data_IF_953358013331
#
_entry.id   IF_953358013331
#
_cell.length_a   1.000
_cell.length_b   1.000
_cell.length_c   1.000
_cell.angle_alpha   90.00
_cell.angle_beta   90.00
_cell.angle_gamma   90.00
#
_symmetry.space_group_name_H-M   'P 1'
#
loop_
_entity.id
_entity.type
_entity.pdbx_description
1 polymer ?
#
# COMPACT_ATOMS: atom_id res chain seq x y z
N UNK A 1 21.35 37.21 -30.12
CA UNK A 1 21.74 38.42 -29.62
C UNK A 1 20.36 39.22 -29.63
N UNK A 2 19.60 39.16 -28.63
CA UNK A 2 18.78 40.03 -28.37
C UNK A 2 18.89 40.64 -26.65
N UNK A 3 18.40 42.11 -26.56
CA UNK A 3 18.90 42.26 -25.10
C UNK A 3 17.72 42.02 -23.71
N UNK A 4 18.51 41.96 -23.00
CA UNK A 4 17.76 41.94 -22.01
C UNK A 4 17.13 43.38 -21.18
N UNK A 5 16.02 43.09 -20.56
CA UNK A 5 15.42 44.00 -20.19
C UNK A 5 15.28 43.80 -18.44
N UNK A 6 15.23 45.07 -17.60
CA UNK A 6 15.58 44.86 -16.50
C UNK A 6 13.95 44.96 -15.53
N UNK A 7 14.54 44.23 -14.74
CA UNK A 7 13.86 43.68 -13.49
C UNK A 7 13.21 45.02 -13.03
N UNK A 8 11.85 45.60 -12.33
CA UNK A 8 10.86 46.38 -11.66
C UNK A 8 10.93 45.78 -9.95
N UNK A 9 11.61 46.49 -9.54
CA UNK A 9 11.37 46.46 -7.87
C UNK A 9 10.08 46.96 -7.37
N UNK A 10 9.33 46.61 -6.56
CA UNK A 10 7.93 46.39 -6.12
C UNK A 10 8.71 47.16 -4.93
N UNK A 11 8.35 48.51 -4.19
CA UNK A 11 8.53 48.86 -2.66
C UNK A 11 7.09 47.94 -1.68
N UNK A 12 7.39 47.85 -0.56
CA UNK A 12 6.21 47.64 0.27
C UNK A 12 5.57 48.46 0.49
N UNK A 13 4.09 48.02 0.72
CA UNK A 13 2.90 48.89 1.68
C UNK A 13 3.21 48.71 3.45
N UNK A 14 2.77 49.63 3.91
CA UNK A 14 2.85 49.42 5.32
C UNK A 14 1.79 48.82 6.01
N UNK A 15 2.46 48.16 7.34
CA UNK A 15 0.82 47.41 8.24
C UNK A 15 0.01 48.22 8.69
N UNK A 16 -1.27 48.10 8.99
CA UNK A 16 -2.25 48.85 10.06
C UNK A 16 -1.45 48.16 11.33
N UNK A 17 -1.25 49.17 12.44
CA UNK A 17 -1.58 49.12 13.87
C UNK A 17 -2.62 48.83 14.58
N UNK A 18 -2.61 47.40 15.57
CA UNK A 18 -3.39 47.50 16.70
C UNK A 18 -4.33 48.15 17.45
N UNK A 19 -5.71 48.15 17.62
CA UNK A 19 -6.19 49.31 18.64
C UNK A 19 -6.67 48.37 19.94
N UNK A 20 -6.12 49.32 21.22
CA UNK A 20 -6.16 48.18 22.09
C UNK A 20 -7.48 47.85 23.06
N UNK A 21 -7.82 47.48 23.95
CA UNK A 21 -8.70 46.31 24.26
C UNK A 21 -9.66 47.48 25.41
N UNK A 22 -11.09 47.51 25.03
CA UNK A 22 -12.00 48.26 25.61
C UNK A 22 -12.08 47.10 27.07
N UNK A 23 -12.43 47.40 28.52
CA UNK A 23 -12.46 46.68 29.62
C UNK A 23 -14.00 46.83 29.64
N UNK A 24 -14.80 45.50 30.02
CA UNK A 24 -16.00 45.31 30.54
C UNK A 24 -15.75 44.62 31.70
N UNK A 25 -16.35 45.38 32.40
CA UNK A 25 -16.66 44.82 34.29
C UNK A 25 -17.75 44.16 34.23
N UNK A 26 -17.75 42.66 34.61
CA UNK A 26 -18.60 41.80 35.40
C UNK A 26 -18.61 41.13 36.62
N UNK A 27 -19.56 41.53 37.20
CA UNK A 27 -20.07 41.15 38.65
C UNK A 27 -20.31 40.11 38.71
N UNK A 28 -19.27 39.58 40.02
CA UNK A 28 -19.32 38.05 40.42
C UNK A 28 -20.76 38.24 41.58
N UNK A 29 -21.83 37.19 40.87
CA UNK A 29 -22.88 36.68 42.14
C UNK A 29 -22.73 35.72 42.86
N UNK A 30 -22.36 35.45 44.02
CA UNK A 30 -21.97 33.86 44.67
C UNK A 30 -22.81 33.13 44.88
N UNK A 31 -23.47 32.07 44.87
CA UNK A 31 -24.04 31.15 45.06
C UNK A 31 -23.83 30.08 46.49
N UNK A 32 -23.75 30.08 47.18
CA UNK A 32 -23.39 28.91 48.35
C UNK A 32 -24.52 28.08 48.54
N UNK A 33 -23.91 26.80 48.34
CA UNK A 33 -25.09 25.64 48.04
C UNK A 33 -24.19 24.39 48.86
N UNK A 34 -24.98 23.99 50.42
CA UNK A 34 -24.22 22.94 50.77
C UNK A 34 -23.77 21.74 50.40
N UNK A 35 -22.93 21.50 51.06
CA UNK A 35 -22.38 19.86 50.98
C UNK A 35 -23.73 18.68 52.01
N UNK A 36 -24.14 17.56 50.98
CA UNK A 36 -24.02 16.55 51.85
C UNK A 36 -23.28 15.59 51.55
N UNK A 37 -22.90 14.74 52.15
CA UNK A 37 -21.90 13.49 52.28
C UNK A 37 -23.44 12.25 52.74
N UNK A 38 -23.11 11.40 51.61
CA UNK A 38 -23.30 10.11 51.91
C UNK A 38 -22.54 9.05 51.15
N UNK A 39 -21.39 8.81 51.68
CA UNK A 39 -21.37 7.09 51.70
C UNK A 39 -20.82 6.27 50.70
N UNK A 40 -19.81 4.93 50.88
CA UNK A 40 -19.32 4.63 50.19
C UNK A 40 -20.05 3.52 49.52
N UNK A 41 -19.18 2.70 48.19
CA UNK A 41 -19.36 1.89 47.12
C UNK A 41 -19.64 1.98 46.12
N UNK A 42 -18.88 2.88 44.96
CA UNK A 42 -18.94 2.23 43.71
C UNK A 42 -17.46 1.73 43.47
N UNK A 43 -17.65 0.58 43.20
CA UNK A 43 -16.26 -0.42 42.80
C UNK A 43 -16.30 0.13 41.31
N UNK A 44 -15.18 0.56 40.92
CA UNK A 44 -14.45 1.42 39.90
C UNK A 44 -14.31 -0.72 39.05
N UNK A 45 -15.25 -0.38 38.17
CA UNK A 45 -15.08 -1.31 37.22
C UNK A 45 -14.03 -0.92 36.42
N UNK A 46 -12.85 -1.33 36.71
CA UNK A 46 -12.27 -1.31 35.36
C UNK A 46 -12.75 -2.23 34.66
N UNK A 47 -12.72 -1.36 33.19
CA UNK A 47 -13.17 -1.86 32.09
C UNK A 47 -11.95 -3.26 31.55
N UNK A 48 -12.14 -4.30 32.03
CA UNK A 48 -11.01 -5.26 31.01
C UNK A 48 -11.15 -5.38 29.47
N UNK A 49 -9.51 -4.33 29.21
CA UNK A 49 -9.81 -4.37 27.94
C UNK A 49 -9.50 -5.30 27.57
N UNK A 50 -10.82 -6.07 26.61
CA UNK A 50 -10.33 -7.48 25.85
C UNK A 50 -9.70 -7.51 24.81
N UNK A 51 -8.28 -7.39 24.63
CA UNK A 51 -7.74 -8.40 23.06
C UNK A 51 -7.31 -7.56 22.25
N UNK A 52 -6.58 -5.88 23.03
CA UNK A 52 -6.36 -5.08 21.47
C UNK A 52 -4.44 -5.06 21.22
N UNK A 53 -4.12 -5.49 22.68
CA UNK A 53 -2.82 -5.84 21.95
C UNK A 53 -2.09 -6.50 21.10
N UNK A 54 -0.98 -6.60 20.05
CA UNK A 54 -0.52 -7.32 19.47
C UNK A 54 0.86 -7.99 20.11
N UNK A 55 1.15 -9.44 19.62
CA UNK A 55 2.03 -10.15 20.45
C UNK A 55 3.34 -9.82 20.46
N UNK A 56 4.24 -10.56 21.00
CA UNK A 56 5.75 -9.65 20.56
C UNK A 56 5.95 -10.35 19.24
N UNK A 57 6.93 -9.30 18.51
CA UNK A 57 7.62 -9.69 17.02
C UNK A 57 8.62 -10.91 17.34
N UNK A 58 8.69 -11.72 16.57
CA UNK A 58 9.60 -12.95 16.50
C UNK A 58 10.37 -12.47 15.30
N UNK A 59 11.54 -12.27 15.07
CA UNK A 59 12.07 -12.14 13.76
C UNK A 59 12.79 -13.65 13.42
N UNK A 60 12.17 -14.19 11.85
CA UNK A 60 12.55 -15.19 11.39
C UNK A 60 13.79 -15.44 10.17
N UNK A 61 14.46 -16.59 10.38
CA UNK A 61 15.29 -16.27 9.45
C UNK A 61 14.75 -15.88 8.35
N UNK A 62 15.87 -15.03 7.27
CA UNK A 62 15.64 -14.61 5.81
C UNK A 62 16.13 -15.77 5.13
N UNK A 63 14.80 -16.54 4.24
CA UNK A 63 15.65 -16.96 2.85
C UNK A 63 16.12 -16.27 1.71
N UNK A 64 16.24 -14.56 1.96
CA UNK A 64 16.98 -13.81 1.13
C UNK A 64 18.18 -13.30 1.45
N UNK A 65 19.27 -13.61 0.40
CA UNK A 65 20.82 -13.30 0.94
C UNK A 65 20.95 -11.75 1.40
N UNK A 66 22.18 -11.30 1.62
CA UNK A 66 22.86 -10.18 0.96
C UNK A 66 22.44 -9.38 -0.03
N UNK A 67 21.94 -8.18 -0.24
CA UNK A 67 21.72 -7.51 -1.81
C UNK A 67 20.72 -7.76 -1.96
N UNK A 68 19.70 -8.22 -1.60
CA UNK A 68 18.03 -8.75 -1.76
C UNK A 68 17.18 -7.55 -1.00
N UNK A 69 16.09 -7.32 -1.79
CA UNK A 69 15.59 -6.02 -1.85
C UNK A 69 14.16 -6.57 -2.16
N UNK A 70 13.11 -5.65 -2.07
CA UNK A 70 11.47 -5.42 -2.66
C UNK A 70 10.82 -6.82 -2.66
N UNK A 71 10.87 -7.31 -1.27
CA UNK A 71 10.18 -8.44 -1.00
C UNK A 71 8.41 -8.30 -1.07
N UNK A 72 8.15 -9.30 -1.66
CA UNK A 72 6.45 -9.34 -1.03
C UNK A 72 6.22 -10.77 -0.68
N UNK A 73 4.88 -11.09 0.43
CA UNK A 73 4.54 -12.02 1.23
C UNK A 73 3.25 -12.17 0.51
N UNK A 74 3.05 -13.37 0.74
CA UNK A 74 1.16 -13.97 0.94
C UNK A 74 1.11 -14.65 1.51
N UNK A 75 -0.01 -15.46 1.89
CA UNK A 75 0.02 -16.80 2.83
C UNK A 75 -1.38 -16.99 2.33
N UNK A 76 -1.32 -18.59 2.52
CA UNK A 76 -2.49 -19.16 2.10
C UNK A 76 -3.54 -19.63 3.59
N UNK A 77 -4.54 -20.18 3.38
CA UNK A 77 -5.32 -20.69 4.71
C UNK A 77 -5.24 -22.22 4.94
N UNK A 78 -4.05 -22.80 4.21
CA UNK A 78 -3.48 -24.29 4.38
C UNK A 78 -1.79 -24.25 5.33
N UNK A 79 -1.80 -22.75 5.85
CA UNK A 79 -0.91 -23.03 6.65
C UNK A 79 0.95 -22.32 5.67
N UNK A 80 0.95 -22.57 4.44
CA UNK A 80 2.04 -22.19 3.79
C UNK A 80 2.05 -20.63 2.88
N UNK A 81 2.64 -20.00 3.56
CA UNK A 81 3.49 -18.40 3.46
C UNK A 81 4.40 -19.02 1.87
N UNK A 82 4.30 -17.70 1.24
CA UNK A 82 5.64 -17.65 -0.24
C UNK A 82 6.13 -16.25 -0.14
N UNK A 83 7.12 -16.43 -0.08
CA UNK A 83 8.59 -14.89 0.25
C UNK A 83 8.95 -14.60 -1.32
N UNK A 84 8.91 -13.76 -2.04
CA UNK A 84 9.45 -13.40 -3.17
C UNK A 84 10.29 -12.40 -2.91
N UNK A 85 11.34 -12.10 -3.45
CA UNK A 85 12.04 -11.05 -3.67
C UNK A 85 12.87 -10.29 -4.69
N UNK A 86 13.54 -9.62 -5.08
CA UNK A 86 14.55 -9.51 -5.95
C UNK A 86 16.09 -9.56 -5.28
N UNK A 87 16.66 -10.62 -6.18
CA UNK A 87 17.92 -10.33 -5.24
C UNK A 87 18.97 -9.73 -6.70
N UNK A 88 20.30 -8.86 -5.89
CA UNK A 88 21.32 -8.62 -6.97
C UNK A 88 22.02 -9.38 -6.94
N UNK A 89 22.64 -10.68 -7.81
CA UNK A 89 24.09 -11.08 -8.12
C UNK A 89 25.36 -10.80 -7.77
N UNK A 90 26.23 -11.50 -7.99
CA UNK A 90 27.87 -10.93 -7.92
C UNK A 90 28.09 -10.18 -9.22
N UNK A 91 27.37 -10.35 -10.01
CA UNK A 91 27.78 -10.13 -11.69
C UNK A 91 27.19 -8.79 -11.74
N UNK A 92 26.24 -8.40 -11.00
CA UNK A 92 25.55 -7.34 -10.77
C UNK A 92 24.45 -7.66 -11.66
N UNK A 93 23.60 -8.52 -12.25
CA UNK A 93 22.80 -8.78 -12.71
C UNK A 93 21.44 -9.34 -11.48
N UNK A 94 20.19 -9.07 -11.91
CA UNK A 94 19.23 -9.48 -11.18
C UNK A 94 18.56 -11.34 -11.07
N UNK A 95 17.83 -11.35 -10.09
CA UNK A 95 16.82 -12.32 -10.45
C UNK A 95 15.32 -12.07 -9.64
N UNK A 96 14.45 -12.67 -9.57
CA UNK A 96 13.25 -13.14 -8.83
C UNK A 96 13.38 -14.07 -8.32
N UNK A 97 13.20 -14.03 -6.95
CA UNK A 97 13.10 -15.81 -6.08
C UNK A 97 11.58 -15.79 -5.45
N UNK A 98 11.85 -16.88 -5.11
CA UNK A 98 10.87 -17.34 -4.63
C UNK A 98 10.76 -18.36 -3.40
N UNK A 99 11.07 -18.73 -2.02
CA UNK A 99 10.52 -19.36 -1.01
C UNK A 99 9.21 -19.95 -0.52
N UNK A 100 9.31 -21.12 -0.34
CA UNK A 100 8.16 -21.20 0.79
C UNK A 100 8.52 -21.69 1.84
N UNK A 101 7.44 -21.19 2.85
CA UNK A 101 6.95 -21.50 4.21
C UNK A 101 6.67 -22.40 5.06
N UNK A 102 6.73 -23.47 5.54
CA UNK A 102 6.29 -24.82 5.71
C UNK A 102 5.55 -24.49 7.49
N UNK A 103 5.62 -23.23 8.37
CA UNK A 103 5.00 -23.19 9.07
C UNK A 103 6.28 -23.79 10.09
N UNK A 104 7.64 -23.86 9.88
CA UNK A 104 8.77 -23.87 10.40
C UNK A 104 9.78 -23.14 10.08
N UNK A 105 10.51 -23.45 8.89
CA UNK A 105 10.94 -23.28 8.09
C UNK A 105 10.99 -22.76 6.25
N UNK A 106 11.96 -22.24 5.92
CA UNK A 106 11.56 -21.70 4.79
C UNK A 106 12.27 -22.92 4.15
N UNK A 107 11.71 -23.51 2.47
CA UNK A 107 12.55 -24.10 1.40
C UNK A 107 13.57 -23.36 0.87
N UNK A 108 14.16 -24.21 0.15
CA UNK A 108 15.33 -23.52 -0.50
C UNK A 108 14.72 -22.63 -1.80
N UNK A 109 15.68 -21.55 -1.50
CA UNK A 109 15.11 -20.38 -2.79
C UNK A 109 14.70 -20.65 -4.23
N UNK A 110 14.06 -20.96 -4.95
CA UNK A 110 13.52 -20.99 -6.49
C UNK A 110 14.08 -20.27 -7.28
N UNK A 111 14.01 -20.16 -8.47
CA UNK A 111 13.80 -18.98 -9.29
C UNK A 111 12.33 -18.80 -10.06
N UNK A 112 12.30 -17.38 -9.60
CA UNK A 112 10.86 -17.17 -10.79
C UNK A 112 11.66 -16.95 -12.22
N UNK A 113 12.41 -15.68 -12.47
CA UNK A 113 12.91 -15.26 -13.27
C UNK A 113 14.76 -14.93 -13.23
N UNK A 114 15.28 -14.93 -14.03
CA UNK A 114 16.76 -14.09 -14.02
C UNK A 114 17.02 -14.05 -15.45
N UNK A 115 18.14 -13.42 -15.61
CA UNK A 115 18.88 -12.93 -16.82
C UNK A 115 17.99 -12.33 -17.62
N UNK A 116 17.27 -11.30 -16.92
CA UNK A 116 16.08 -10.21 -18.19
C UNK A 116 16.87 -8.99 -17.69
N UNK A 117 16.31 -8.19 -18.80
CA UNK A 117 16.30 -6.55 -18.68
C UNK A 117 15.96 -6.14 -17.77
N UNK A 118 15.55 -6.03 -16.59
CA UNK A 118 14.88 -6.11 -15.51
C UNK A 118 14.28 -4.23 -14.90
N UNK A 119 13.50 -4.01 -15.14
CA UNK A 119 13.41 -2.48 -14.58
C UNK A 119 13.30 -2.64 -13.07
N UNK A 120 14.35 -2.45 -12.39
CA UNK A 120 14.11 -2.29 -10.90
C UNK A 120 14.05 -1.42 -10.15
N UNK A 121 13.19 -0.69 -9.62
CA UNK A 121 12.52 0.07 -9.06
C UNK A 121 12.11 -0.32 -7.07
N UNK A 122 11.99 0.77 -6.60
CA UNK A 122 12.17 0.37 -5.10
C UNK A 122 11.01 0.71 -4.72
N UNK A 123 9.77 1.22 -5.92
CA UNK A 123 8.16 1.63 -5.43
C UNK A 123 7.35 0.85 -6.91
N UNK A 124 8.46 0.52 -8.21
CA UNK A 124 7.82 -0.75 -8.67
C UNK A 124 8.22 -1.93 -8.95
N UNK A 125 7.88 -2.75 -8.37
CA UNK A 125 7.93 -3.97 -7.54
C UNK A 125 7.50 -5.02 -8.24
N UNK A 126 8.44 -6.37 -8.22
CA UNK A 126 7.84 -7.75 -8.29
C UNK A 126 6.51 -8.44 -7.17
N UNK A 127 5.62 -8.98 -7.50
CA UNK A 127 4.26 -9.42 -6.79
C UNK A 127 4.24 -11.28 -7.50
N UNK A 128 3.72 -11.82 -6.40
CA UNK A 128 2.95 -12.62 -6.58
C UNK A 128 1.71 -13.22 -5.96
N UNK A 129 0.52 -13.75 -6.64
CA UNK A 129 -0.09 -14.06 -5.94
C UNK A 129 -0.59 -15.67 -6.20
N UNK A 130 -1.65 -16.03 -5.05
CA UNK A 130 -2.03 -17.60 -4.97
C UNK A 130 -3.43 -17.46 -6.10
N UNK A 131 -2.92 -18.48 -7.22
CA UNK A 131 -4.61 -19.14 -7.80
C UNK A 131 -5.39 -19.59 -6.94
N UNK A 132 -6.74 -19.83 -7.50
CA UNK A 132 -7.79 -20.37 -6.76
C UNK A 132 -7.81 -22.12 -6.97
N UNK A 133 -7.00 -22.34 -8.16
CA UNK A 133 -6.19 -23.59 -8.16
C UNK A 133 -5.10 -24.09 -7.45
N UNK A 134 -4.66 -23.30 -6.97
CA UNK A 134 -3.76 -23.73 -5.98
C UNK A 134 -2.37 -23.43 -7.07
N UNK A 135 -2.59 -22.86 -7.96
CA UNK A 135 -1.14 -22.60 -8.66
C UNK A 135 -0.72 -21.04 -8.53
N UNK A 136 0.51 -20.81 -8.71
CA UNK A 136 1.29 -19.45 -8.04
C UNK A 136 1.44 -18.35 -9.62
N UNK A 137 1.01 -17.39 -9.85
CA UNK A 137 1.85 -16.27 -10.48
C UNK A 137 1.93 -14.93 -10.23
N UNK A 138 2.93 -15.05 -10.98
CA UNK A 138 3.99 -13.78 -10.92
C UNK A 138 4.14 -12.74 -11.20
N UNK A 139 4.27 -11.46 -11.67
CA UNK A 139 4.93 -10.35 -12.41
C UNK A 139 6.55 -9.62 -11.94
N UNK A 140 6.83 -9.42 -13.17
CA UNK A 140 8.22 -8.36 -12.79
C UNK A 140 7.54 -7.41 -14.26
N UNK A 141 8.97 -6.49 -14.18
CA UNK A 141 8.69 -5.37 -15.48
C UNK A 141 10.21 -5.06 -16.00
N UNK A 142 9.87 -5.20 -17.31
CA UNK A 142 11.35 -5.44 -18.46
C UNK A 142 11.43 -4.46 -19.19
N UNK A 143 12.73 -3.67 -19.42
CA UNK A 143 12.52 -2.78 -20.12
C UNK A 143 12.82 -2.91 -21.68
N UNK A 144 12.16 -2.21 -22.41
CA UNK A 144 11.48 -2.45 -23.95
C UNK A 144 12.20 -1.50 -24.93
N UNK A 145 13.47 -0.84 -24.52
CA UNK A 145 13.73 0.19 -25.01
C UNK A 145 14.96 1.27 -24.23
N UNK A 146 15.28 2.18 -24.84
CA UNK A 146 16.51 2.79 -24.38
C UNK A 146 16.00 3.84 -23.20
N UNK A 147 14.44 4.41 -23.83
CA UNK A 147 14.02 5.15 -22.92
C UNK A 147 13.82 4.76 -21.34
N UNK A 148 14.36 6.24 -20.18
CA UNK A 148 14.06 5.87 -18.71
C UNK A 148 12.56 5.04 -18.54
N UNK A 149 11.45 5.38 -19.48
CA UNK A 149 10.48 4.60 -18.67
C UNK A 149 9.67 3.95 -19.75
N UNK A 150 10.18 3.22 -20.66
CA UNK A 150 10.05 2.11 -21.58
C UNK A 150 10.28 1.06 -21.01
N UNK A 151 9.35 0.29 -20.58
CA UNK A 151 9.27 -0.99 -19.23
C UNK A 151 7.96 -1.14 -19.57
N UNK A 152 7.89 -3.05 -20.10
CA UNK A 152 6.36 -3.28 -19.51
C UNK A 152 6.72 -4.43 -19.01
N UNK A 153 5.13 -4.71 -17.95
CA UNK A 153 4.32 -6.02 -17.55
C UNK A 153 4.64 -7.73 -17.90
N UNK A 154 5.24 -8.56 -16.98
CA UNK A 154 5.60 -9.73 -17.81
C UNK A 154 4.64 -9.99 -16.55
N UNK A 155 4.03 -11.31 -17.03
CA UNK A 155 3.81 -12.32 -16.12
C UNK A 155 3.67 -14.00 -16.17
N UNK A 156 3.83 -14.65 -15.39
CA UNK A 156 4.20 -15.99 -15.71
C UNK A 156 2.98 -16.73 -14.78
N UNK A 157 2.95 -18.03 -14.53
CA UNK A 157 2.32 -18.69 -13.96
C UNK A 157 3.04 -19.91 -13.82
N UNK A 158 3.28 -20.78 -12.64
CA UNK A 158 3.37 -21.95 -11.90
C UNK A 158 2.30 -22.97 -11.45
N UNK A 159 2.37 -24.04 -11.90
CA UNK A 159 1.29 -25.31 -11.37
C UNK A 159 1.89 -26.25 -10.50
N UNK A 160 3.31 -26.15 -10.08
CA UNK A 160 4.29 -26.92 -9.38
C UNK A 160 5.35 -25.81 -8.46
N UNK A 161 3.77 -24.75 -7.58
CA UNK A 161 4.53 -24.26 -6.40
C UNK A 161 6.11 -23.74 -6.66
N UNK A 162 6.12 -23.40 -8.01
CA UNK A 162 7.18 -22.18 -8.32
C UNK A 162 8.76 -23.10 -8.64
N UNK A 163 8.63 -24.44 -8.76
CA UNK A 163 9.59 -25.18 -9.26
C UNK A 163 9.95 -24.84 -10.54
N UNK A 164 8.79 -24.55 -11.95
CA UNK A 164 8.84 -24.12 -12.94
C UNK A 164 7.81 -23.15 -13.18
N UNK A 165 7.75 -22.65 -14.45
CA UNK A 165 7.00 -21.08 -14.66
C UNK A 165 6.72 -21.68 -16.02
N UNK A 166 5.62 -20.82 -16.60
CA UNK A 166 5.54 -20.60 -17.72
C UNK A 166 6.42 -19.69 -18.48
N UNK A 167 6.25 -19.68 -20.58
CA UNK A 167 6.51 -18.41 -20.74
C UNK A 167 6.01 -17.36 -20.07
N UNK A 168 6.52 -16.00 -20.16
CA UNK A 168 5.86 -14.79 -20.02
C UNK A 168 4.53 -14.29 -20.99
N UNK A 169 3.91 -13.64 -20.14
CA UNK A 169 2.68 -12.74 -21.18
C UNK A 169 2.96 -11.42 -20.78
N UNK A 170 2.50 -10.53 -21.83
CA UNK A 170 2.68 -9.14 -21.67
C UNK A 170 1.16 -8.80 -21.52
N UNK A 171 0.45 -8.62 -20.70
CA UNK A 171 -0.93 -8.16 -20.28
C UNK A 171 -1.76 -7.16 -21.25
N UNK A 172 -0.71 -5.96 -21.42
CA UNK A 172 -0.87 -4.84 -22.74
C UNK A 172 -0.77 -5.06 -24.07
N UNK A 173 -1.52 -4.68 -25.19
CA UNK A 173 -1.41 -4.71 -26.00
C UNK A 173 -0.78 -3.71 -27.27
N UNK A 174 -0.66 -2.69 -26.72
CA UNK A 174 -0.48 -1.17 -27.78
C UNK A 174 0.95 -0.99 -28.06
N UNK A 175 1.79 -2.06 -28.22
CA UNK A 175 2.99 -2.06 -29.10
C UNK A 175 3.91 -0.56 -28.61
N UNK A 176 3.25 -0.17 -27.69
CA UNK A 176 4.36 1.24 -27.10
C UNK A 176 5.44 1.18 -26.22
N UNK A 177 6.41 1.86 -26.78
CA UNK A 177 7.60 2.18 -25.87
C UNK A 177 7.29 3.33 -24.70
N UNK A 178 6.59 2.77 -23.68
CA UNK A 178 6.33 3.52 -22.25
C UNK A 178 5.87 3.04 -21.60
N UNK A 179 5.62 3.46 -20.69
CA UNK A 179 5.50 3.31 -18.55
C UNK A 179 4.42 2.10 -18.82
N UNK A 180 4.42 0.85 -18.18
CA UNK A 180 3.42 -0.20 -18.15
C UNK A 180 3.66 -0.28 -16.77
N UNK A 181 3.75 -0.40 -15.54
CA UNK A 181 3.90 -0.71 -13.94
C UNK A 181 2.90 -0.19 -13.01
N UNK A 182 3.28 -0.81 -11.78
CA UNK A 182 2.70 -0.27 -10.63
C UNK A 182 1.56 -1.77 -10.13
N UNK A 183 1.97 -2.80 -10.65
CA UNK A 183 0.98 -3.76 -10.95
C UNK A 183 0.29 -4.30 -10.01
N UNK A 184 -0.99 -4.95 -10.02
CA UNK A 184 -1.89 -5.69 -8.61
C UNK A 184 -2.16 -6.63 -9.50
N UNK A 185 -1.89 -8.19 -8.93
CA UNK A 185 -2.26 -9.31 -9.46
C UNK A 185 -3.42 -10.21 -8.53
N UNK A 186 -4.13 -10.43 -9.22
CA UNK A 186 -5.03 -11.06 -8.70
C UNK A 186 -5.99 -13.02 -9.30
N UNK A 187 -6.61 -13.43 -8.64
CA UNK A 187 -7.02 -14.76 -9.05
C UNK A 187 -8.18 -14.27 -9.55
N UNK A 188 -8.24 -14.96 -10.96
CA UNK A 188 -9.90 -14.67 -11.44
C UNK A 188 -10.47 -15.96 -12.11
N UNK A 189 -11.06 -17.05 -11.08
CA UNK A 189 -11.38 -18.25 -11.06
C UNK A 189 -10.46 -19.13 -12.33
N UNK A 190 -10.83 -20.46 -12.21
CA UNK A 190 -10.20 -21.23 -13.31
C UNK A 190 -8.88 -21.45 -13.65
N UNK A 191 -7.99 -20.44 -12.85
CA UNK A 191 -6.52 -20.74 -12.51
C UNK A 191 -5.97 -19.43 -14.09
N UNK A 192 -6.92 -18.45 -13.96
CA UNK A 192 -6.47 -17.46 -14.73
C UNK A 192 -6.00 -16.14 -13.89
N UNK A 193 -5.53 -15.09 -14.38
CA UNK A 193 -4.80 -14.09 -13.49
C UNK A 193 -5.31 -12.60 -14.33
N UNK A 194 -6.12 -12.04 -13.01
CA UNK A 194 -6.14 -10.43 -13.16
C UNK A 194 -5.22 -10.05 -12.87
N UNK A 195 -4.95 -8.69 -13.91
CA UNK A 195 -4.41 -7.99 -13.72
C UNK A 195 -4.44 -6.38 -13.98
N UNK A 196 -3.95 -5.38 -12.99
CA UNK A 196 -3.96 -3.92 -13.45
C UNK A 196 -2.95 -3.35 -13.32
N UNK A 197 -2.79 -2.25 -13.74
CA UNK A 197 -1.51 -1.59 -14.08
C UNK A 197 -1.78 -0.18 -14.25
N UNK A 198 -1.00 0.98 -14.27
CA UNK A 198 -0.59 2.17 -14.63
C UNK A 198 -0.24 2.16 -15.73
N UNK A 199 -1.05 2.56 -16.63
CA UNK A 199 -0.08 2.58 -18.38
C UNK A 199 -0.10 4.18 -18.80
N UNK A 200 1.11 4.40 -19.43
CA UNK A 200 1.65 5.55 -19.66
C UNK A 200 1.31 5.52 -21.27
N UNK A 201 0.67 4.77 -21.59
CA UNK A 201 0.73 4.71 -23.70
C UNK A 201 0.69 6.52 -24.23
N UNK A 202 -0.48 7.13 -23.64
CA UNK A 202 -0.66 7.98 -24.06
C UNK A 202 0.64 9.43 -24.04
N UNK A 203 1.44 8.78 -22.94
CA UNK A 203 2.59 9.56 -23.00
C UNK A 203 3.48 9.77 -24.35
N UNK A 204 3.48 8.24 -25.38
CA UNK A 204 4.15 7.81 -26.54
C UNK A 204 3.11 8.12 -27.58
N UNK A 205 1.99 8.71 -27.45
CA UNK A 205 1.25 9.17 -28.78
C UNK A 205 1.14 10.11 -29.22
N UNK A 206 1.22 10.79 -30.05
CA UNK A 206 0.92 12.38 -30.86
C UNK A 206 0.08 13.03 -30.03
N UNK A 207 0.18 14.27 -29.94
CA UNK A 207 -1.28 15.30 -29.78
C UNK A 207 -1.84 14.65 -28.73
N UNK A 208 -1.17 13.03 -27.55
CA UNK A 208 -2.29 13.06 -26.46
C UNK A 208 -2.13 13.81 -25.16
N UNK A 209 -2.80 14.01 -24.36
CA UNK A 209 -2.91 14.53 -23.16
C UNK A 209 -1.77 13.87 -22.13
N UNK A 210 -1.11 13.05 -22.39
CA UNK A 210 -0.08 12.92 -21.57
C UNK A 210 -0.20 12.09 -20.29
N UNK A 211 -1.99 11.66 -20.29
CA UNK A 211 -2.54 11.04 -18.69
C UNK A 211 -1.65 9.51 -18.53
N UNK A 212 -1.41 8.98 -17.38
CA UNK A 212 -1.37 8.06 -16.55
C UNK A 212 -2.75 7.68 -16.85
N UNK A 213 -3.29 6.06 -17.19
CA UNK A 213 -4.35 5.71 -17.17
C UNK A 213 -4.09 4.39 -16.10
N UNK A 214 -5.43 3.92 -15.54
CA UNK A 214 -5.45 2.65 -14.71
C UNK A 214 -6.19 1.66 -15.93
N UNK A 215 -5.47 0.37 -16.05
CA UNK A 215 -5.89 -0.58 -16.88
C UNK A 215 -5.79 -1.91 -16.33
N UNK A 216 -6.82 -2.82 -16.75
CA UNK A 216 -7.00 -4.24 -16.31
C UNK A 216 -7.18 -4.77 -17.08
N UNK A 217 -6.40 -6.33 -17.48
CA UNK A 217 -6.55 -7.58 -18.17
C UNK A 217 -6.85 -8.54 -17.53
N UNK A 218 -7.24 -9.85 -18.44
CA UNK A 218 -6.88 -11.00 -17.58
C UNK A 218 -6.13 -11.88 -18.93
N UNK A 219 -5.09 -12.37 -17.84
CA UNK A 219 -4.56 -13.56 -18.24
C UNK A 219 -5.15 -15.06 -18.50
N UNK A 220 -5.20 -15.51 -19.50
CA UNK A 220 -6.18 -16.48 -19.31
C UNK A 220 -5.06 -17.83 -19.27
N UNK A 221 -5.25 -19.13 -18.80
CA UNK A 221 -4.84 -20.51 -18.36
C UNK A 221 -3.59 -20.82 -19.70
N UNK A 222 -4.31 -20.20 -20.88
CA UNK A 222 -3.57 -21.01 -22.14
C UNK A 222 -2.84 -19.55 -22.74
N UNK A 223 -2.45 -18.61 -22.08
CA UNK A 223 -2.04 -17.18 -22.01
C UNK A 223 -2.58 -16.00 -22.72
N UNK A 224 -3.89 -15.96 -23.50
CA UNK A 224 -4.70 -15.39 -24.17
C UNK A 224 -5.30 -14.59 -23.60
N UNK A 225 -5.08 -13.17 -23.75
CA UNK A 225 -5.81 -11.88 -23.01
C UNK A 225 -7.44 -11.39 -23.31
N UNK A 226 -8.14 -11.52 -22.15
CA UNK A 226 -9.65 -11.03 -22.17
C UNK A 226 -9.39 -9.77 -20.78
N UNK A 227 -11.17 -9.25 -21.52
CA UNK A 227 -11.22 -8.39 -20.65
C UNK A 227 -10.72 -7.24 -20.53
N UNK A 228 -9.70 -6.53 -21.42
CA UNK A 228 -9.17 -5.58 -21.39
C UNK A 228 -10.25 -4.16 -21.03
N UNK A 229 -9.89 -3.52 -19.92
CA UNK A 229 -10.70 -2.37 -20.07
C UNK A 229 -9.87 -1.21 -19.67
N UNK A 230 -10.07 -0.06 -19.44
CA UNK A 230 -9.78 1.30 -18.90
C UNK A 230 -10.72 1.55 -17.94
N UNK A 231 -10.04 1.45 -16.53
CA UNK A 231 -10.93 2.08 -15.15
C UNK A 231 -11.10 3.34 -14.84
N UNK A 232 -9.83 4.01 -15.28
CA UNK A 232 -9.50 5.46 -14.99
C UNK A 232 -9.18 6.03 -16.12
N UNK A 233 -9.57 7.07 -16.89
CA UNK A 233 -8.68 7.56 -17.93
C UNK A 233 -7.55 8.81 -17.51
N UNK A 234 -7.59 9.15 -16.45
CA UNK A 234 -6.44 9.74 -15.66
C UNK A 234 -6.30 9.51 -14.29
N UNK A 235 -4.84 9.40 -14.13
CA UNK A 235 -4.57 8.91 -12.60
C UNK A 235 -2.79 9.40 -11.73
N UNK A 236 -2.53 9.18 -11.20
CA UNK A 236 -1.51 9.60 -10.25
C UNK A 236 -0.56 8.43 -11.33
N UNK A 237 0.44 9.22 -11.69
CA UNK A 237 1.63 8.27 -12.50
C UNK A 237 2.94 7.69 -11.49
N UNK A 238 2.69 7.24 -10.80
CA UNK A 238 3.83 6.99 -9.33
C UNK A 238 3.36 6.51 -8.37
N UNK A 239 1.83 5.60 -7.94
CA UNK A 239 1.50 5.36 -7.05
C UNK A 239 1.08 3.72 -7.11
N UNK A 240 1.59 2.79 -6.30
CA UNK A 240 1.14 1.56 -6.37
C UNK A 240 -0.16 1.40 -6.55
N UNK A 241 -1.28 0.45 -7.00
CA UNK A 241 -2.22 0.08 -7.23
C UNK A 241 -2.66 -1.12 -6.02
N UNK A 242 -3.91 -1.16 -5.57
CA UNK A 242 -3.95 -2.59 -4.78
C UNK A 242 -5.49 -2.98 -4.96
N UNK A 243 -5.49 -4.74 -4.86
CA UNK A 243 -6.78 -4.80 -5.06
C UNK A 243 -7.24 -6.03 -3.96
N UNK A 244 -8.31 -6.22 -3.87
CA UNK A 244 -8.95 -7.03 -2.84
C UNK A 244 -10.45 -7.87 -3.25
N UNK A 245 -10.65 -9.10 -3.12
CA UNK A 245 -12.49 -9.14 -3.65
C UNK A 245 -12.72 -9.61 -2.04
N UNK A 246 -13.95 -9.18 -2.16
CA UNK A 246 -15.41 -9.34 -0.81
C UNK A 246 -16.12 -9.98 -1.64
N UNK A 247 -17.10 -10.38 -1.08
CA UNK A 247 -18.11 -11.19 -1.26
C UNK A 247 -19.04 -10.30 -2.40
N UNK A 248 -19.12 -9.27 -2.99
CA UNK A 248 -19.61 -8.10 -3.87
C UNK A 248 -19.18 -7.94 -4.96
N UNK A 249 -17.81 -8.94 -4.95
CA UNK A 249 -17.07 -8.77 -6.19
C UNK A 249 -15.00 -8.46 -5.86
N UNK A 250 -14.45 -7.85 -6.66
CA UNK A 250 -12.98 -7.36 -6.68
C UNK A 250 -13.04 -5.68 -6.59
N UNK A 251 -12.38 -5.49 -5.91
CA UNK A 251 -11.95 -3.81 -5.76
C UNK A 251 -11.03 -3.56 -6.11
N UNK A 252 -10.63 -2.36 -6.93
CA UNK A 252 -9.09 -1.91 -7.08
C UNK A 252 -9.00 -0.52 -6.81
N UNK A 253 -7.96 -0.42 -6.50
CA UNK A 253 -7.60 0.84 -5.29
C UNK A 253 -6.38 1.68 -5.56
N UNK A 254 -6.60 2.91 -6.34
CA UNK A 254 -5.29 3.63 -6.98
C UNK A 254 -5.05 5.12 -5.94
N UNK A 255 -4.01 6.09 -6.50
CA UNK A 255 -4.17 7.37 -6.14
C UNK A 255 -4.83 7.73 -7.74
N UNK A 256 -5.72 9.15 -8.00
CA UNK A 256 -6.70 9.44 -8.51
C UNK A 256 -5.29 10.76 -9.06
N UNK A 257 -5.90 11.47 -9.56
CA UNK A 257 -5.61 12.87 -10.24
C UNK A 257 -6.60 13.62 -11.11
N UNK A 258 -7.38 14.75 -10.32
CA UNK A 258 -7.94 15.54 -11.41
C UNK A 258 -6.82 16.37 -11.86
N UNK A 259 -7.64 17.21 -12.72
CA UNK A 259 -7.29 18.21 -13.48
C UNK A 259 -6.71 19.86 -12.75
N UNK A 260 -6.96 19.46 -11.60
CA UNK A 260 -6.26 20.26 -10.17
C UNK A 260 -5.20 19.81 -9.88
N UNK A 261 -4.79 18.62 -10.10
CA UNK A 261 -3.41 17.73 -9.38
C UNK A 261 -4.02 17.60 -8.07
N UNK A 262 -5.19 17.50 -7.07
CA UNK A 262 -5.45 16.68 -6.55
C UNK A 262 -5.25 15.28 -6.68
N UNK A 263 -4.98 14.74 -5.60
CA UNK A 263 -4.47 13.41 -5.56
C UNK A 263 -4.91 12.31 -4.24
N UNK A 264 -6.44 12.03 -4.82
CA UNK A 264 -6.98 11.10 -3.17
C UNK A 264 -6.82 10.15 -3.78
N UNK A 265 -7.63 9.73 -3.15
CA UNK A 265 -7.49 8.03 -3.16
C UNK A 265 -8.80 7.92 -3.72
N UNK A 266 -9.21 6.69 -5.10
CA UNK A 266 -10.02 6.83 -5.56
C UNK A 266 -10.39 4.64 -5.23
N UNK A 267 -11.25 4.15 -5.89
CA UNK A 267 -11.84 3.13 -5.80
C UNK A 267 -12.81 2.67 -6.85
N UNK A 268 -12.47 1.41 -7.69
CA UNK A 268 -13.46 0.99 -8.68
C UNK A 268 -14.18 -0.27 -8.49
N UNK A 269 -15.47 -0.72 -8.25
CA UNK A 269 -15.59 -2.13 -7.99
C UNK A 269 -16.26 -2.93 -9.54
N UNK A 270 -16.25 -4.06 -9.31
CA UNK A 270 -16.22 -5.43 -10.39
C UNK A 270 -18.31 -5.46 -10.21
N UNK A 271 -18.53 -4.79 -11.02
CA UNK A 271 -20.21 -4.98 -11.36
C UNK A 271 -20.50 -6.10 -11.85
N UNK A 272 -22.25 -6.08 -12.21
CA UNK A 272 -22.33 -7.03 -13.56
C UNK A 272 -22.03 -6.23 -14.82
N UNK A 273 -21.79 -7.03 -15.93
CA UNK A 273 -20.85 -6.32 -16.67
C UNK A 273 -19.89 -5.40 -16.93
N UNK A 274 -18.78 -5.56 -16.10
CA UNK A 274 -17.56 -4.75 -16.07
C UNK A 274 -17.83 -3.94 -14.67
N UNK A 275 -16.72 -3.14 -14.94
CA UNK A 275 -16.17 -2.29 -13.55
C UNK A 275 -17.33 -0.63 -13.41
N UNK A 276 -17.24 -0.45 -11.80
CA UNK A 276 -18.21 0.72 -11.39
C UNK A 276 -17.07 1.60 -12.03
N UNK A 277 -17.92 3.33 -12.16
CA UNK A 277 -16.99 4.54 -12.66
C UNK A 277 -15.99 4.52 -11.31
N UNK A 278 -14.80 5.14 -11.11
CA UNK A 278 -14.25 5.63 -9.97
C UNK A 278 -14.76 6.56 -8.99
N UNK A 279 -15.07 6.17 -7.61
CA UNK A 279 -15.61 6.87 -6.85
C UNK A 279 -14.49 7.20 -5.51
N UNK A 280 -14.37 8.39 -4.85
CA UNK A 280 -13.68 8.62 -3.73
C UNK A 280 -13.86 7.71 -2.75
N UNK A 281 -12.34 7.36 -2.20
CA UNK A 281 -12.43 6.66 -0.59
C UNK A 281 -12.80 8.04 -0.10
N UNK A 282 -12.13 8.76 0.34
CA UNK A 282 -12.14 10.41 0.92
C UNK A 282 -11.62 11.50 0.04
N UNK A 283 -12.44 12.30 0.21
CA UNK A 283 -11.94 13.58 -0.37
C UNK A 283 -10.60 14.45 0.82
N UNK A 284 -9.92 13.94 0.99
CA UNK A 284 -8.79 14.75 1.71
C UNK A 284 -7.71 15.97 1.16
N UNK A 285 -8.63 16.29 -0.62
CA UNK A 285 -8.34 17.73 -1.53
C UNK A 285 -6.57 18.20 -1.15
N UNK A 286 -5.83 16.39 -1.34
CA UNK A 286 -4.43 16.69 -1.12
C UNK A 286 -4.02 17.33 -2.71
N UNK A 287 -3.99 18.66 -2.59
CA UNK A 287 -2.81 19.13 -4.23
C UNK A 287 -1.39 18.65 -3.89
N UNK A 288 -1.07 17.60 -4.93
CA UNK A 288 0.38 17.62 -4.91
C UNK A 288 0.67 17.31 -6.32
N UNK A 289 1.49 18.84 -6.95
CA UNK A 289 1.73 18.82 -8.20
C UNK A 289 3.64 18.27 -8.44
N UNK A 290 3.15 16.80 -7.80
CA UNK A 290 4.37 15.93 -8.58
C UNK A 290 4.07 14.52 -8.19
N UNK A 291 5.08 13.44 -7.34
CA UNK A 291 5.01 12.21 -7.53
C UNK A 291 5.17 12.23 -5.79
N UNK A 292 4.10 11.21 -5.65
CA UNK A 292 4.17 11.32 -3.84
C UNK A 292 4.56 9.90 -3.53
N UNK A 293 4.48 9.03 -4.99
CA UNK A 293 4.89 7.38 -4.77
C UNK A 293 4.69 7.27 -2.86
N UNK A 294 3.61 7.08 -3.06
CA UNK A 294 2.27 6.27 -1.87
C UNK A 294 1.34 6.07 -1.92
N UNK A 295 0.95 4.50 -3.33
CA UNK A 295 -0.13 4.26 -3.32
C UNK A 295 -1.45 3.55 -1.99
N UNK A 296 -2.10 3.19 -2.27
CA UNK A 296 -3.35 3.09 -0.93
C UNK A 296 -2.90 1.61 -1.44
N UNK A 297 -3.52 0.60 -0.05
CA UNK A 297 -3.32 -0.64 0.11
C UNK A 297 -4.99 -1.02 0.34
N UNK A 298 -5.72 -1.95 0.44
CA UNK A 298 -6.78 -2.66 0.35
C UNK A 298 -6.71 -4.03 0.78
N UNK A 299 -7.58 -4.98 2.06
CA UNK A 299 -8.14 -5.46 2.28
C UNK A 299 -9.77 -5.89 2.43
N UNK A 300 -10.31 -6.76 1.86
CA UNK A 300 -11.60 -7.31 2.20
C UNK A 300 -12.17 -8.38 2.85
N UNK A 301 -13.07 -8.49 3.07
CA UNK A 301 -13.60 -10.29 3.80
C UNK A 301 -14.97 -9.61 3.53
N UNK A 302 -16.07 -10.81 3.45
CA UNK A 302 -17.36 -10.63 3.21
C UNK A 302 -17.93 -9.28 2.55
N UNK A 303 -18.21 -8.58 2.99
CA UNK A 303 -19.10 -7.39 2.63
C UNK A 303 -17.78 -5.88 3.10
N UNK A 304 -16.74 -6.37 4.00
CA UNK A 304 -16.46 -5.00 4.68
C UNK A 304 -15.20 -5.66 3.46
N UNK A 305 -14.71 -3.90 3.33
CA UNK A 305 -14.01 -3.81 2.68
C UNK A 305 -13.01 -2.10 3.58
N UNK A 306 -11.90 -2.38 4.00
CA UNK A 306 -10.55 -1.55 4.45
C UNK A 306 -9.93 -0.78 3.57
N UNK A 307 -9.93 0.46 3.10
CA UNK A 307 -8.50 1.08 2.43
C UNK A 307 -7.69 1.74 3.35
N UNK A 308 -6.26 1.70 3.55
CA UNK A 308 -5.03 2.41 4.38
C UNK A 308 -4.22 3.09 3.04
N UNK A 309 -4.41 4.50 3.35
CA UNK A 309 -3.47 5.73 2.50
C UNK A 309 -2.00 6.15 3.55
N UNK A 310 -1.56 6.94 2.55
CA UNK A 310 -0.78 7.79 2.89
C UNK A 310 -1.45 9.46 2.38
N UNK A 311 -1.54 10.77 2.76
CA UNK A 311 -2.10 11.83 2.58
C UNK A 311 -0.90 13.02 3.48
N UNK A 312 -0.80 14.09 2.55
CA UNK A 312 -0.46 15.04 3.46
C UNK A 312 -1.34 16.81 2.79
N UNK A 313 -2.23 16.31 2.86
CA UNK A 313 -3.51 17.22 2.53
C UNK A 313 -3.14 18.19 4.11
N UNK A 314 -3.47 19.66 3.88
CA UNK A 314 -3.18 20.77 4.58
C UNK A 314 -1.90 20.40 5.39
N UNK A 315 -0.79 20.27 4.62
CA UNK A 315 1.03 20.37 4.61
C UNK A 315 0.71 19.27 6.09
N UNK A 316 -0.20 18.57 6.50
CA UNK A 316 -0.15 17.65 7.59
C UNK A 316 0.17 16.01 7.13
N UNK A 317 1.28 15.44 7.27
CA UNK A 317 1.39 13.95 6.81
C UNK A 317 0.52 13.19 7.60
N UNK A 318 -0.32 12.19 7.37
CA UNK A 318 -1.03 11.25 8.01
C UNK A 318 -1.40 9.82 7.01
N UNK A 319 -1.03 8.57 8.08
CA UNK A 319 -1.99 7.58 7.08
C UNK A 319 -3.28 7.26 8.12
N UNK A 320 -4.15 7.15 7.00
CA UNK A 320 -5.70 7.24 7.01
C UNK A 320 -6.17 5.37 7.10
N UNK A 321 -7.00 5.35 7.43
CA UNK A 321 -7.75 4.57 7.24
C UNK A 321 -9.41 4.31 7.29
N UNK A 322 -9.90 3.98 6.20
CA UNK A 322 -11.36 3.89 5.53
C UNK A 322 -12.39 2.29 6.03
N UNK A 323 -13.09 2.26 6.36
CA UNK A 323 -13.61 1.07 6.26
C UNK A 323 -15.34 1.16 5.25
N UNK A 324 -15.22 0.69 4.77
CA UNK A 324 -17.02 0.36 4.28
C UNK A 324 -17.74 -1.39 4.50
N UNK A 325 -18.39 -1.14 4.38
CA UNK A 325 -19.40 -2.08 4.86
C UNK A 325 -20.74 -2.88 3.70
N UNK A 326 -20.26 -2.08 2.79
CA UNK A 326 -21.34 -2.59 1.17
C UNK A 326 -20.06 -2.83 -0.07
N UNK A 327 -19.07 -3.12 0.59
CA UNK A 327 -18.35 -3.99 -0.63
C UNK A 327 -17.73 -3.00 -1.19
N UNK A 328 -17.49 -1.52 -0.44
CA UNK A 328 -16.77 -0.08 -1.21
C UNK A 328 -17.42 0.63 -1.86
N UNK A 329 -18.79 0.20 -1.56
CA UNK A 329 -19.76 1.29 -2.49
C UNK A 329 -19.56 2.65 -1.70
N UNK A 330 -19.58 3.09 -0.44
CA UNK A 330 -18.90 3.76 0.37
C UNK A 330 -18.50 3.71 1.58
N UNK A 331 -18.13 4.82 1.87
CA UNK A 331 -16.98 4.43 3.30
C UNK A 331 -17.37 5.56 4.29
N UNK A 332 -17.08 5.06 5.57
CA UNK A 332 -16.92 6.22 6.60
C UNK A 332 -16.14 7.14 6.87
N UNK A 333 -16.04 7.35 8.06
CA UNK A 333 -14.62 8.62 8.16
C UNK A 333 -13.94 7.82 8.76
N UNK A 334 -12.69 8.82 7.70
CA UNK A 334 -11.14 7.67 8.18
C UNK A 334 -10.84 7.89 9.71
N UNK A 335 -9.60 7.14 10.25
CA UNK A 335 -9.79 6.98 11.02
C UNK A 335 -8.03 7.16 11.06
N UNK A 336 -7.28 8.05 11.97
CA UNK A 336 -5.90 8.25 11.65
C UNK A 336 -4.61 7.66 12.55
N UNK A 337 -4.16 6.92 11.35
CA UNK A 337 -3.09 5.51 12.38
C UNK A 337 -2.04 5.96 13.06
N UNK A 338 -1.18 6.75 12.07
CA UNK A 338 0.13 7.06 12.49
C UNK A 338 0.56 7.83 13.62
N UNK A 339 1.66 8.02 14.26
CA UNK A 339 1.79 8.57 15.82
C UNK A 339 2.51 10.19 15.33
N UNK A 340 2.70 10.54 14.38
CA UNK A 340 2.95 12.14 13.39
C UNK A 340 3.75 12.23 12.98
N UNK A 341 4.74 11.79 12.49
CA UNK A 341 5.39 11.70 11.30
C UNK A 341 5.48 10.60 10.80
N UNK A 342 4.61 10.27 9.44
CA UNK A 342 4.39 9.19 8.71
C UNK A 342 5.05 9.56 7.44
N UNK A 343 6.33 8.60 6.99
CA UNK A 343 6.36 8.57 5.59
C UNK A 343 5.54 7.73 4.82
N UNK A 344 4.66 7.19 5.41
CA UNK A 344 3.51 6.34 4.32
C UNK A 344 4.15 4.85 4.24
N UNK A 345 3.92 4.96 3.07
CA UNK A 345 4.23 3.23 2.52
C UNK A 345 3.66 2.06 3.07
N UNK A 346 2.14 2.68 3.04
CA UNK A 346 1.25 1.31 4.17
C UNK A 346 1.07 -0.06 3.38
N UNK A 347 0.69 -0.71 4.31
CA UNK A 347 0.53 -1.82 3.87
C UNK A 347 -1.15 -3.04 4.99
N UNK A 348 -1.41 -3.05 4.38
CA UNK A 348 -3.24 -3.51 5.22
C UNK A 348 -3.40 -4.88 4.84
N UNK A 349 -4.03 -5.62 5.76
CA UNK A 349 -4.37 -6.90 5.79
C UNK A 349 -5.53 -6.88 6.76
N UNK A 350 -6.54 -7.79 7.31
CA UNK A 350 -7.90 -8.34 8.03
C UNK A 350 -7.13 -9.60 8.67
N UNK A 351 -7.59 -9.69 9.98
CA UNK A 351 -7.25 -10.40 10.74
C UNK A 351 -8.83 -11.94 10.60
N UNK A 352 -8.53 -12.47 11.57
CA UNK A 352 -9.51 -13.79 11.22
C UNK A 352 -11.27 -13.16 11.72
N UNK A 353 -11.22 -11.61 12.05
CA UNK A 353 -12.52 -11.11 12.96
C UNK A 353 -13.03 -9.96 11.55
N UNK A 354 -12.01 -10.11 10.61
CA UNK A 354 -11.65 -8.94 9.83
C UNK A 354 -11.77 -7.61 10.28
N UNK A 355 -10.91 -7.33 11.09
CA UNK A 355 -10.17 -6.08 11.96
C UNK A 355 -9.36 -5.90 11.22
N UNK A 356 -8.98 -4.58 11.09
CA UNK A 356 -7.70 -4.60 9.40
C UNK A 356 -6.57 -4.18 10.78
N UNK A 357 -5.22 -4.46 10.24
CA UNK A 357 -3.96 -4.54 10.40
C UNK A 357 -3.17 -3.84 9.76
N UNK A 358 -2.47 -2.06 10.64
CA UNK A 358 -1.81 -1.33 8.87
C UNK A 358 -0.40 -1.74 9.77
N UNK A 359 0.36 -1.50 8.48
CA UNK A 359 1.47 -1.11 8.71
C UNK A 359 2.31 0.12 7.96
N UNK A 360 2.85 0.32 8.16
CA UNK A 360 3.64 1.70 7.48
C UNK A 360 5.20 2.62 8.16
N UNK A 361 5.68 3.17 7.77
CA UNK A 361 7.17 4.05 8.08
C UNK A 361 6.76 5.08 8.76
N UNK A 362 6.95 5.09 9.67
CA UNK A 362 7.06 6.44 10.73
C UNK A 362 8.89 6.86 10.98
N UNK A 363 8.87 8.28 10.59
CA UNK A 363 10.32 9.03 11.09
C UNK A 363 10.22 8.87 12.55
N UNK A 364 11.74 8.98 12.34
CA UNK A 364 11.76 9.11 14.25
C UNK A 364 13.44 9.81 14.22
N UNK A 365 14.09 9.93 13.02
CA UNK A 365 15.23 11.51 13.09
C UNK A 365 15.31 11.29 11.70
N UNK A 366 15.90 12.17 10.97
CA UNK A 366 16.55 12.09 9.66
C UNK A 366 17.11 10.74 8.90
N UNK A 367 17.78 9.99 9.81
CA UNK A 367 18.42 9.29 9.46
C UNK A 367 17.39 7.85 9.56
N UNK A 368 16.95 7.70 10.73
CA UNK A 368 16.06 6.52 10.89
C UNK A 368 14.94 6.43 10.76
N UNK A 369 13.90 5.60 10.05
CA UNK A 369 12.79 5.27 10.60
C UNK A 369 12.36 3.99 10.93
N UNK A 370 10.91 3.77 11.28
CA UNK A 370 10.74 3.00 11.92
C UNK A 370 9.48 2.20 11.30
N UNK A 371 9.50 0.50 11.01
CA UNK A 371 8.28 -0.08 10.23
C UNK A 371 7.58 -0.39 11.52
N UNK A 372 6.10 0.41 11.55
CA UNK A 372 5.63 0.48 12.70
C UNK A 372 4.12 -0.50 12.08
N UNK A 373 3.40 -1.25 13.38
CA UNK A 373 2.36 -1.96 12.72
C UNK A 373 0.91 -1.55 14.22
N UNK A 374 -0.37 -1.44 14.15
CA UNK A 374 -1.29 -1.56 14.47
C UNK A 374 -2.44 -2.15 14.21
N UNK A 375 -3.23 -2.83 15.25
CA UNK A 375 -4.66 -2.99 14.84
C UNK A 375 -5.41 -2.42 15.43
N UNK A 376 -6.87 -2.33 14.38
CA UNK A 376 -8.25 -1.59 14.48
C UNK A 376 -9.09 -2.30 14.94
N UNK A 377 -9.90 -1.77 16.22
CA UNK A 377 -11.18 -2.40 16.08
C UNK A 377 -12.14 -1.66 16.38
N UNK A 378 -13.15 -1.81 15.47
CA UNK A 378 -14.10 -0.54 15.22
C UNK A 378 -13.38 0.83 14.63
N UNK A 379 -12.99 1.52 15.59
CA UNK A 379 -12.45 2.98 15.66
C UNK A 379 -11.33 3.22 16.82
N UNK A 380 -11.40 1.92 17.72
CA UNK A 380 -10.25 1.95 18.80
C UNK A 380 -8.87 1.42 17.96
N UNK A 381 -7.61 2.17 18.75
CA UNK A 381 -6.63 2.05 18.17
C UNK A 381 -5.91 0.80 19.60
N UNK A 382 -5.04 -0.35 18.79
CA UNK A 382 -4.37 -0.74 19.70
C UNK A 382 -2.85 0.25 19.64
N UNK A 383 -2.24 -0.34 20.94
CA UNK A 383 -0.68 0.42 20.88
C UNK A 383 -0.16 -0.25 19.62
N UNK A 384 0.55 0.81 19.05
CA UNK A 384 1.57 0.72 18.03
C UNK A 384 2.94 -0.46 18.67
N UNK A 385 3.59 -1.32 17.77
CA UNK A 385 4.27 -2.34 17.67
C UNK A 385 5.34 -1.62 16.50
N UNK A 386 6.79 -1.52 17.36
CA UNK A 386 7.56 -1.51 16.13
C UNK A 386 7.64 -3.12 15.56
N UNK A 387 8.24 -3.21 14.11
CA UNK A 387 8.82 -4.50 13.76
C UNK A 387 9.77 -4.53 13.38
N UNK A 388 10.48 -3.31 13.49
CA UNK A 388 12.17 -2.99 13.06
C UNK A 388 12.39 -1.59 13.19
N UNK A 389 13.60 -0.64 12.86
CA UNK A 389 14.17 0.24 12.69
C UNK A 389 14.79 -0.04 11.44
N UNK A 390 14.68 0.78 10.43
CA UNK A 390 14.84 0.88 9.06
C UNK A 390 15.47 2.50 8.70
N UNK A 391 15.44 2.71 7.69
CA UNK A 391 15.71 4.62 7.22
C UNK A 391 14.35 4.70 5.97
N UNK A 392 14.01 6.15 6.17
CA UNK A 392 12.97 6.94 5.29
C UNK A 392 13.68 6.87 3.86
N UNK A 393 14.75 6.30 3.43
CA UNK A 393 15.11 6.27 2.08
C UNK A 393 14.55 5.55 1.10
N UNK A 394 14.79 6.07 -0.08
CA UNK A 394 13.90 5.02 -1.15
C UNK A 394 14.05 3.80 -0.89
N UNK A 395 15.05 3.15 -0.97
CA UNK A 395 15.92 1.50 -1.19
C UNK A 395 15.13 0.78 0.24
N UNK A 396 14.84 1.60 1.20
CA UNK A 396 13.51 0.46 2.28
C UNK A 396 12.37 0.06 1.59
N UNK A 397 11.76 0.38 0.45
CA UNK A 397 10.97 0.48 -0.14
C UNK A 397 9.24 0.30 0.71
N UNK A 398 8.92 -0.77 0.72
CA UNK A 398 7.76 -0.73 1.40
C UNK A 398 7.18 -2.37 1.56
N UNK A 399 6.84 -2.12 3.20
CA UNK A 399 6.62 -3.33 4.10
C UNK A 399 5.86 -3.95 3.57
N UNK A 400 5.35 -5.39 3.43
CA UNK A 400 4.17 -5.78 3.18
C UNK A 400 4.08 -6.77 4.50
N UNK A 401 2.48 -6.93 4.36
CA UNK A 401 1.89 -8.19 5.32
C UNK A 401 1.41 -9.49 5.04
N UNK A 402 0.92 -10.29 5.47
CA UNK A 402 0.34 -11.60 5.50
C UNK A 402 -0.73 -11.98 6.30
N UNK A 403 -1.58 -12.56 6.70
CA UNK A 403 -2.02 -13.54 7.56
C UNK A 403 -2.37 -14.96 7.12
N UNK A 404 -1.93 -15.52 8.51
CA UNK A 404 -2.08 -16.69 8.38
C UNK A 404 -2.84 -17.44 10.07
N UNK A 405 -3.61 -17.48 10.13
CA UNK A 405 -4.83 -17.70 10.80
C UNK A 405 -5.15 -16.49 11.87
N UNK A 406 -4.33 -16.48 12.68
CA UNK A 406 -3.87 -16.12 13.83
C UNK A 406 -2.46 -15.14 14.07
N UNK A 407 -1.81 -15.34 13.33
CA UNK A 407 -0.98 -14.92 12.50
C UNK A 407 -0.19 -13.95 11.82
N UNK A 408 0.40 -13.01 12.19
CA UNK A 408 0.61 -11.65 10.88
C UNK A 408 1.93 -12.06 10.96
N UNK A 409 2.20 -12.24 9.53
CA UNK A 409 3.65 -12.24 8.92
C UNK A 409 3.97 -11.01 8.18
N UNK A 410 5.10 -10.26 8.11
CA UNK A 410 5.55 -9.04 8.08
C UNK A 410 7.14 -9.18 7.17
N UNK A 411 7.23 -8.78 6.18
CA UNK A 411 8.78 -8.39 5.34
C UNK A 411 8.99 -6.92 4.85
N UNK A 412 9.78 -6.50 5.49
CA UNK A 412 10.82 -5.42 4.76
C UNK A 412 11.90 -5.67 4.52
N UNK A 413 12.68 -4.60 4.05
CA UNK A 413 13.51 -3.80 3.48
C UNK A 413 14.66 -3.54 4.08
N UNK A 414 15.87 -3.64 4.93
CA UNK A 414 16.84 -2.65 5.53
C UNK A 414 18.18 -2.52 4.10
N UNK A 415 18.05 -1.08 4.06
CA UNK A 415 19.02 -0.54 2.88
C UNK A 415 20.38 -0.75 3.05
N UNK A 416 20.87 -0.59 4.48
CA UNK A 416 22.32 -0.73 4.60
C UNK A 416 22.90 -1.49 6.23
N UNK A 417 24.01 -2.07 5.57
CA UNK A 417 25.03 -1.28 4.96
C UNK A 417 25.12 -2.27 3.54
N UNK A 418 24.07 -3.69 3.80
CA UNK A 418 23.73 -3.91 2.01
C UNK A 418 22.38 -3.92 2.34
N UNK A 419 21.66 -3.69 1.22
CA UNK A 419 19.95 -4.39 1.49
C UNK A 419 20.02 -5.67 1.69
N UNK A 420 19.00 -5.97 2.52
CA UNK A 420 18.37 -6.95 3.52
C UNK A 420 17.11 -7.17 3.13
N UNK A 421 16.60 -8.30 3.24
CA UNK A 421 14.75 -8.16 3.46
C UNK A 421 15.09 -9.34 4.50
N UNK A 422 14.14 -8.73 5.41
CA UNK A 422 13.51 -9.65 6.52
C UNK A 422 12.43 -10.21 6.47
N UNK A 423 12.31 -10.60 7.56
CA UNK A 423 10.51 -11.31 7.88
C UNK A 423 10.32 -11.82 8.89
N UNK A 424 9.19 -11.24 10.00
CA UNK A 424 9.17 -11.36 11.39
C UNK A 424 7.59 -11.66 11.35
N UNK A 425 7.57 -12.76 12.35
CA UNK A 425 5.85 -13.02 12.67
C UNK A 425 5.49 -11.96 13.85
N UNK A 426 3.67 -12.32 14.22
CA UNK A 426 3.64 -12.02 15.58
C UNK A 426 1.83 -12.31 15.29
N UNK A 427 1.56 -12.63 17.05
CA UNK A 427 0.28 -13.19 17.01
C UNK A 427 -0.87 -12.31 17.23
N UNK A 428 -1.83 -12.26 16.35
CA UNK A 428 -2.86 -11.04 16.77
C UNK A 428 -3.72 -11.74 17.81
N UNK A 429 -3.60 -12.75 18.03
CA UNK A 429 -4.88 -13.41 19.29
C UNK A 429 -3.80 -13.16 20.56
N UNK A 430 -4.40 -12.48 21.42
CA UNK A 430 -3.61 -12.19 22.60
C UNK A 430 -4.73 -13.07 23.48
N UNK A 431 -4.24 -13.83 24.03
CA UNK A 431 -4.43 -15.12 25.04
C UNK A 431 -5.03 -13.90 26.50
N UNK A 432 -5.53 -13.72 27.05
CA UNK A 432 -5.83 -13.24 28.15
C UNK A 432 -5.15 -14.40 29.42
N UNK A 433 -4.07 -14.19 30.13
CA UNK A 433 -3.34 -14.86 30.95
C UNK A 433 -3.82 -14.03 32.31
#
# INVERSE_FOLDING_TARGET
>A
MLPHAPARSLRPTPRPTPRGPLSATVLLASIVLAVSACGPDGASRTASGTGTTLGVVEELASPAPAGSKTPFIIADDQGAAYLSWTEQRADSSFAIRLAKWNGTVWDSARTITADRPYFVNWADFPAIVRLDNGDLAAHWLEREGTGSYAYGVRVVRSSDQGRSWSAPVTPHTDGLLAEHGFVSLWAEGAGDVGVAWLDGRKSAMPDSTREMTVRTAVVRADGQLTREAVLDPRTCDCCQTATARGSQGRVIVYRDRSDKDIRDIAIVREVAGGWSPPVLVHADDWYYPGCPVNGPQVAASGSTVVVAWYTAAHDTARVLLARSTDGGATFGAPVRIDEGHPIGRVAVVLDSQAEPVVAWLEQRSPEEAEVLVRRVIGTTLSATRSLAKTSGARQSGFPRLAVQHDTLLATWTTPKPASQVHVARLSLSVSAR
#
